data_IF_544736577576
#
_entry.id   IF_544736577576
#
_cell.length_a   1.000
_cell.length_b   1.000
_cell.length_c   1.000
_cell.angle_alpha   90.00
_cell.angle_beta   90.00
_cell.angle_gamma   90.00
#
_symmetry.space_group_name_H-M   'P 1'
#
loop_
_entity.id
_entity.type
_entity.pdbx_description
1 polymer ?
#
# COMPACT_ATOMS: atom_id res chain seq x y z
N UNK A 1 0.52 12.03 8.20
CA UNK A 1 -0.40 13.17 8.79
C UNK A 1 -2.15 12.73 8.76
N UNK A 2 -2.69 11.90 7.80
CA UNK A 2 -4.30 11.61 8.73
C UNK A 2 -4.10 11.03 9.52
N UNK A 3 -3.07 10.05 10.54
CA UNK A 3 -3.29 9.56 11.76
C UNK A 3 -3.60 10.71 13.00
N UNK A 4 -2.68 11.85 12.82
CA UNK A 4 -2.10 12.71 13.53
C UNK A 4 -3.91 13.91 13.55
N UNK A 5 -4.75 13.52 12.52
CA UNK A 5 -5.77 14.24 12.11
C UNK A 5 -6.90 13.33 13.57
N UNK A 6 -6.84 12.15 13.74
CA UNK A 6 -7.33 10.88 14.58
C UNK A 6 -7.27 11.50 15.93
N UNK A 7 -5.96 11.65 16.48
CA UNK A 7 -5.69 11.85 17.95
C UNK A 7 -5.73 13.03 17.89
N UNK A 8 -5.69 14.50 17.57
CA UNK A 8 -5.57 15.51 17.98
C UNK A 8 -7.14 16.24 17.46
N UNK A 9 -8.65 15.90 17.04
CA UNK A 9 -9.46 16.33 16.07
C UNK A 9 -9.09 17.61 15.64
N UNK A 10 -7.55 17.81 15.42
CA UNK A 10 -7.55 19.16 14.78
C UNK A 10 -7.76 19.01 13.03
N UNK A 11 -8.59 20.34 12.45
CA UNK A 11 -8.67 20.23 11.28
C UNK A 11 -7.75 20.46 9.96
N UNK A 12 -8.30 20.27 9.23
CA UNK A 12 -7.25 20.67 8.29
C UNK A 12 -6.98 22.27 7.74
N UNK A 13 -5.61 22.29 7.85
CA UNK A 13 -5.39 24.32 7.56
C UNK A 13 -6.05 24.43 5.73
N UNK A 14 -7.39 25.28 5.43
CA UNK A 14 -7.38 25.83 4.66
C UNK A 14 -6.46 26.78 3.76
N UNK A 15 -5.71 26.35 2.65
CA UNK A 15 -4.92 27.68 1.69
C UNK A 15 -5.80 28.37 1.37
N UNK A 16 -6.88 27.76 0.94
CA UNK A 16 -7.90 29.23 -0.14
C UNK A 16 -7.92 30.38 -0.04
N UNK A 17 -8.33 30.93 1.71
CA UNK A 17 -8.35 32.48 1.99
C UNK A 17 -7.09 33.06 2.15
N UNK A 18 -5.46 31.86 2.55
CA UNK A 18 -4.52 32.78 2.82
C UNK A 18 -4.91 33.25 4.36
N UNK A 19 -5.58 33.11 5.53
CA UNK A 19 -5.58 32.83 6.36
C UNK A 19 -5.48 31.79 6.93
N UNK A 20 -4.13 31.14 8.05
CA UNK A 20 -4.15 29.86 8.53
C UNK A 20 -5.59 29.51 9.80
N UNK A 21 -6.59 29.01 9.47
CA UNK A 21 -7.63 28.98 10.03
C UNK A 21 -7.83 27.62 10.02
N UNK A 22 -7.55 26.66 10.92
CA UNK A 22 -7.92 25.55 11.10
C UNK A 22 -9.44 25.14 11.22
N UNK A 23 -10.27 24.55 10.33
CA UNK A 23 -11.39 24.07 9.94
C UNK A 23 -11.17 22.72 10.78
N UNK A 24 -12.08 22.85 11.50
CA UNK A 24 -12.08 21.07 12.65
C UNK A 24 -13.35 20.35 11.65
N UNK A 25 -13.37 19.41 11.60
CA UNK A 25 -13.74 17.94 10.65
C UNK A 25 -14.07 17.36 11.77
N UNK A 26 -15.45 17.43 11.99
CA UNK A 26 -15.85 15.51 12.59
C UNK A 26 -15.59 14.61 11.34
N UNK A 27 -14.91 13.76 12.73
CA UNK A 27 -14.05 12.31 12.21
C UNK A 27 -15.20 11.39 13.14
N UNK A 28 -16.25 10.35 12.03
CA UNK A 28 -16.77 9.12 12.95
C UNK A 28 -15.73 7.73 12.34
N UNK A 29 -15.62 7.27 12.72
CA UNK A 29 -15.14 5.44 12.80
C UNK A 29 -16.52 5.06 12.73
N UNK A 30 -16.24 3.70 11.78
CA UNK A 30 -17.13 2.77 11.49
C UNK A 30 -16.52 1.63 12.01
N UNK A 31 -17.09 0.32 11.76
CA UNK A 31 -16.56 -0.82 12.14
C UNK A 31 -16.94 -1.82 11.04
N UNK A 32 -16.04 -1.91 10.71
CA UNK A 32 -16.14 -3.44 9.57
C UNK A 32 -17.08 -4.20 9.41
N UNK A 33 -17.89 -4.19 8.49
CA UNK A 33 -19.07 -5.61 8.27
C UNK A 33 -20.45 -4.92 9.54
N UNK A 34 -20.24 -3.92 10.15
CA UNK A 34 -21.25 -3.34 10.99
C UNK A 34 -22.23 -2.12 10.58
N UNK A 35 -23.47 -2.49 10.04
CA UNK A 35 -23.98 -1.09 9.41
C UNK A 35 -24.04 -0.43 10.49
N UNK A 36 -24.25 1.16 9.97
CA UNK A 36 -24.87 2.47 10.34
C UNK A 36 -25.47 3.36 10.05
N UNK A 37 -25.56 4.61 10.15
CA UNK A 37 -26.62 5.60 9.14
C UNK A 37 -25.80 7.33 9.56
N UNK A 38 -25.72 7.75 8.36
CA UNK A 38 -25.66 8.66 7.79
C UNK A 38 -27.12 9.66 7.28
N UNK A 39 -27.64 10.57 8.61
CA UNK A 39 -29.37 11.34 8.85
C UNK A 39 -29.83 9.84 7.92
N UNK A 40 -30.88 9.99 7.12
CA UNK A 40 -31.62 8.58 6.55
C UNK A 40 -30.93 7.50 5.92
N UNK A 41 -29.48 7.52 5.71
CA UNK A 41 -29.28 6.44 4.89
C UNK A 41 -28.77 5.62 5.69
N UNK A 42 -28.98 4.30 5.46
CA UNK A 42 -28.47 3.08 6.40
C UNK A 42 -27.29 2.88 5.03
N UNK A 43 -26.13 2.65 5.98
CA UNK A 43 -24.30 2.63 4.93
C UNK A 43 -24.10 1.10 5.58
N UNK A 44 -23.88 -0.31 4.77
CA UNK A 44 -23.27 -1.44 5.00
C UNK A 44 -21.81 -1.26 4.12
N UNK A 45 -21.01 -0.93 5.47
CA UNK A 45 -19.15 -1.14 5.06
C UNK A 45 -18.47 -2.71 4.63
N UNK A 46 -18.52 -2.89 4.06
CA UNK A 46 -18.10 -4.07 2.89
C UNK A 46 -16.90 -4.33 2.82
N UNK A 47 -15.80 -5.38 3.88
CA UNK A 47 -14.24 -5.30 3.15
C UNK A 47 -13.96 -5.60 1.89
N UNK A 48 -13.26 -4.92 1.19
CA UNK A 48 -12.40 -5.49 -0.02
C UNK A 48 -11.29 -6.00 -0.31
N UNK A 49 -10.39 -6.64 -1.19
CA UNK A 49 -9.46 -6.93 -1.20
C UNK A 49 -8.58 -5.82 -2.25
N UNK A 50 -8.07 -5.13 -1.64
CA UNK A 50 -6.89 -4.24 -2.47
C UNK A 50 -5.68 -4.11 -2.13
N UNK A 51 -4.65 -3.48 -3.08
CA UNK A 51 -2.91 -3.27 -1.84
C UNK A 51 -3.26 -2.65 -1.03
N UNK A 52 -4.05 -2.10 0.15
CA UNK A 52 -4.31 -1.24 1.49
C UNK A 52 -5.03 -2.38 2.19
N UNK A 53 -4.86 -3.13 3.20
CA UNK A 53 -5.63 -3.79 4.47
C UNK A 53 -6.47 -2.50 4.91
N UNK A 54 -8.08 -2.96 4.97
CA UNK A 54 -9.50 -1.89 5.35
C UNK A 54 -9.55 -1.11 4.38
N UNK A 55 -9.51 -1.26 3.22
CA UNK A 55 -10.22 -0.67 2.03
C UNK A 55 -11.99 -1.37 2.31
N UNK A 56 -12.94 -0.69 2.10
CA UNK A 56 -14.20 -0.98 1.86
C UNK A 56 -15.28 -0.33 0.73
N UNK A 57 -15.78 -1.42 0.17
CA UNK A 57 -16.61 -0.94 -0.62
C UNK A 57 -18.23 -0.71 0.61
N UNK A 58 -19.22 -0.21 -0.44
CA UNK A 58 -20.20 0.14 0.23
C UNK A 58 -21.84 -0.22 -0.37
N UNK A 59 -22.60 -0.47 0.17
CA UNK A 59 -23.96 -0.37 0.41
C UNK A 59 -24.39 0.91 0.97
N UNK A 60 -25.72 1.49 0.06
CA UNK A 60 -26.23 2.57 0.57
C UNK A 60 -27.67 1.78 0.40
N UNK A 61 -28.41 1.97 1.07
CA UNK A 61 -29.59 1.94 1.33
C UNK A 61 -30.74 3.86 1.55
N UNK A 62 -31.14 4.02 0.61
CA UNK A 62 -31.85 5.33 0.73
C UNK A 62 -33.38 5.25 0.80
N UNK A 63 -34.16 6.49 0.75
CA UNK A 63 -35.55 6.13 0.32
C UNK A 63 -36.06 5.86 -0.94
N UNK A 64 -34.91 6.09 -1.88
CA UNK A 64 -35.26 6.27 -3.42
C UNK A 64 -34.47 5.00 -4.58
N UNK A 65 -34.04 4.36 -2.90
CA UNK A 65 -33.18 3.02 -3.87
C UNK A 65 -31.57 2.45 -3.04
N UNK A 66 -30.70 1.84 -3.71
CA UNK A 66 -30.22 1.15 -2.96
C UNK A 66 -28.97 1.11 -4.19
N UNK A 67 -27.80 1.79 -3.31
CA UNK A 67 -26.40 2.00 -4.37
C UNK A 67 -25.49 0.94 -4.04
N UNK A 68 -24.42 0.59 -4.77
CA UNK A 68 -23.68 -0.06 -4.40
C UNK A 68 -22.37 0.67 -4.76
N UNK A 69 -21.57 0.78 -4.22
CA UNK A 69 -20.02 1.21 -4.62
C UNK A 69 -18.62 0.43 -4.23
N UNK A 70 -18.15 -0.17 -5.73
CA UNK A 70 -17.10 -0.96 -4.96
C UNK A 70 -15.60 -0.91 -4.22
N UNK A 71 -15.55 0.60 -4.31
CA UNK A 71 -14.47 1.56 -3.78
C UNK A 71 -13.32 0.66 -5.25
N UNK A 72 -11.78 0.56 -4.66
CA UNK A 72 -10.88 0.01 -5.20
C UNK A 72 -10.95 -1.52 -4.89
N UNK A 73 -11.09 -2.60 -5.83
CA UNK A 73 -11.03 -4.06 -5.57
C UNK A 73 -9.99 -4.48 -6.18
N UNK A 74 -10.32 -5.69 -5.91
CA UNK A 74 -9.11 -7.01 -6.59
C UNK A 74 -9.87 -8.31 -6.29
N UNK A 75 -9.39 -8.94 -6.86
CA UNK A 75 -9.37 -10.43 -6.46
C UNK A 75 -7.84 -11.61 -6.29
N UNK A 76 -7.24 -10.83 -6.82
CA UNK A 76 -5.55 -11.83 -6.97
C UNK A 76 -4.75 -11.13 -5.68
N UNK A 77 -5.47 -10.44 -4.55
CA UNK A 77 -4.46 -10.61 -3.71
C UNK A 77 -5.18 -11.52 -2.18
N UNK A 78 -4.54 -11.18 -1.54
CA UNK A 78 -4.76 -12.15 0.64
C UNK A 78 -6.08 -11.94 0.69
N UNK A 79 -7.21 -10.76 0.65
CA UNK A 79 -8.35 -11.06 0.78
C UNK A 79 -9.53 -11.18 -0.20
N UNK A 80 -9.16 -12.19 -1.18
CA UNK A 80 -10.23 -12.11 -2.36
C UNK A 80 -11.57 -12.73 -1.71
N UNK A 81 -11.34 -13.36 -0.75
CA UNK A 81 -12.85 -13.90 -0.07
C UNK A 81 -13.72 -12.43 0.66
N UNK A 82 -13.30 -11.51 0.67
CA UNK A 82 -14.31 -10.25 1.51
C UNK A 82 -14.49 -9.67 0.12
N UNK A 83 -13.82 -9.70 -0.44
CA UNK A 83 -14.46 -9.25 -2.41
C UNK A 83 -15.77 -10.04 -2.60
N UNK A 84 -15.77 -11.22 -2.57
CA UNK A 84 -16.45 -12.30 -3.29
C UNK A 84 -17.51 -12.05 -2.47
N UNK A 85 -17.83 -11.92 -1.13
CA UNK A 85 -18.76 -11.42 -0.38
C UNK A 85 -19.77 -10.29 -0.38
N UNK A 86 -18.63 -9.29 -1.06
CA UNK A 86 -19.28 -8.27 -1.12
C UNK A 86 -20.35 -8.34 -2.45
N UNK A 87 -19.52 -9.14 -3.48
CA UNK A 87 -20.63 -9.34 -4.98
C UNK A 87 -21.46 -10.07 -4.37
N UNK A 88 -21.47 -11.23 -3.81
CA UNK A 88 -22.50 -12.08 -2.98
C UNK A 88 -23.62 -10.99 -2.20
N UNK A 89 -23.05 -9.71 -1.44
CA UNK A 89 -24.12 -9.33 -0.42
C UNK A 89 -24.86 -8.07 -1.70
N UNK A 90 -24.19 -8.12 -2.58
CA UNK A 90 -24.64 -6.63 -3.72
C UNK A 90 -25.65 -7.16 -4.43
N UNK A 91 -25.58 -8.94 -4.61
CA UNK A 91 -26.89 -9.86 -5.69
C UNK A 91 -27.53 -10.24 -4.78
N UNK A 92 -27.77 -9.99 -3.35
CA UNK A 92 -29.04 -10.28 -1.98
C UNK A 92 -29.68 -8.69 -2.15
N UNK A 93 -28.90 -7.89 -2.30
CA UNK A 93 -29.37 -6.24 -1.84
C UNK A 93 -30.17 -5.60 -3.26
N UNK A 94 -30.73 -6.69 -4.20
CA UNK A 94 -31.38 -6.26 -5.50
C UNK A 94 -30.98 -4.42 -5.71
N UNK A 95 -29.63 -4.59 -5.70
CA UNK A 95 -29.29 -2.85 -6.20
C UNK A 95 -29.82 -2.55 -7.25
N UNK A 96 -30.02 -0.97 -6.74
CA UNK A 96 -30.75 0.05 -8.20
C UNK A 96 -29.29 0.47 -8.82
N UNK A 97 -28.19 1.03 -8.69
CA UNK A 97 -27.13 1.19 -9.22
C UNK A 97 -25.88 0.57 -8.63
N UNK A 98 -24.72 0.25 -9.37
CA UNK A 98 -23.91 -0.21 -8.70
C UNK A 98 -22.53 0.84 -9.86
N UNK A 99 -22.24 1.64 -8.41
CA UNK A 99 -20.98 2.41 -9.04
C UNK A 99 -19.94 1.72 -9.30
N UNK A 100 -19.10 1.08 -9.76
CA UNK A 100 -18.11 0.41 -10.56
C UNK A 100 -16.95 0.42 -10.54
N UNK A 101 -15.86 0.16 -10.41
CA UNK A 101 -14.17 0.60 -10.56
C UNK A 101 -13.84 0.18 -11.93
N UNK A 102 -13.05 1.05 -12.76
CA UNK A 102 -12.74 -0.02 -13.72
C UNK A 102 -11.00 0.97 -14.01
N UNK A 103 -10.08 0.87 -13.36
CA UNK A 103 -9.03 1.36 -13.33
C UNK A 103 -8.03 0.47 -14.65
N UNK A 104 -7.91 -0.87 -13.91
CA UNK A 104 -7.76 -1.59 -15.27
C UNK A 104 -8.16 -2.83 -16.09
N UNK A 105 -9.70 -2.20 -16.21
CA UNK A 105 -10.96 -3.09 -16.97
C UNK A 105 -10.18 -3.24 -18.59
N UNK A 106 -9.23 -2.84 -18.85
CA UNK A 106 -8.90 -3.38 -19.94
C UNK A 106 -7.19 -4.20 -19.92
N UNK A 107 -6.89 -4.61 -18.63
CA UNK A 107 -5.83 -5.39 -18.29
C UNK A 107 -6.68 -6.95 -18.43
N UNK A 108 -5.05 -7.71 -19.06
CA UNK A 108 -5.35 -9.02 -19.12
C UNK A 108 -5.27 -9.37 -17.81
N UNK A 109 -5.17 -10.82 -17.35
CA UNK A 109 -5.09 -11.20 -15.84
C UNK A 109 -3.76 -11.49 -15.62
N UNK A 110 -3.22 -11.29 -14.44
CA UNK A 110 -1.33 -11.15 -13.99
C UNK A 110 -1.35 -12.00 -13.18
N UNK A 111 -0.48 -11.74 -12.15
CA UNK A 111 0.24 -12.59 -11.64
C UNK A 111 -0.48 -12.38 -9.97
N UNK A 112 -0.77 -13.36 -9.04
CA UNK A 112 -1.75 -13.29 -7.86
C UNK A 112 -0.11 -12.95 -6.57
N UNK A 113 -0.89 -12.45 -5.77
CA UNK A 113 -0.38 -11.87 -4.83
C UNK A 113 1.36 -13.20 -4.08
N UNK A 114 0.43 -14.48 -4.15
CA UNK A 114 1.14 -15.70 -4.19
C UNK A 114 2.18 -15.91 -5.03
N UNK A 115 1.99 -15.83 -6.41
CA UNK A 115 3.04 -15.76 -7.56
C UNK A 115 4.00 -14.69 -7.37
N UNK A 116 3.96 -13.10 -6.70
CA UNK A 116 5.08 -12.48 -6.01
C UNK A 116 5.79 -12.68 -5.13
N UNK A 117 4.67 -13.43 -4.11
CA UNK A 117 5.52 -13.90 -2.80
C UNK A 117 6.65 -15.00 -3.35
N UNK A 118 6.02 -16.31 -4.35
CA UNK A 118 7.30 -17.33 -4.84
C UNK A 118 8.22 -17.01 -5.41
N UNK A 119 8.24 -15.91 -6.41
CA UNK A 119 9.10 -14.91 -7.26
C UNK A 119 10.02 -14.25 -6.32
N UNK A 120 9.63 -14.06 -5.28
CA UNK A 120 10.71 -13.11 -4.61
C UNK A 120 11.59 -14.01 -3.61
N UNK A 121 10.92 -15.18 -3.16
CA UNK A 121 11.38 -15.81 -2.40
C UNK A 121 12.90 -17.04 -3.11
N UNK A 122 12.05 -17.02 -4.37
CA UNK A 122 13.63 -17.56 -5.45
C UNK A 122 14.71 -16.73 -5.87
N UNK A 123 14.63 -15.45 -5.99
CA UNK A 123 15.36 -14.37 -6.10
C UNK A 123 16.45 -14.04 -4.89
N UNK A 124 15.52 -14.28 -3.72
CA UNK A 124 16.39 -13.65 -2.37
C UNK A 124 17.14 -15.19 -1.97
N UNK A 125 16.67 -16.30 -2.11
CA UNK A 125 17.55 -17.55 -2.15
C UNK A 125 18.59 -17.64 -3.06
N UNK A 126 18.86 -17.18 -4.37
CA UNK A 126 19.96 -17.30 -4.95
C UNK A 126 20.81 -15.55 -4.98
N UNK A 127 20.30 -15.20 -3.94
CA UNK A 127 20.97 -13.87 -3.74
C UNK A 127 21.85 -13.92 -2.93
N UNK A 128 23.31 -13.76 -3.48
CA UNK A 128 24.53 -13.55 -2.61
C UNK A 128 24.77 -12.39 -1.27
N UNK A 129 24.72 -11.18 -2.00
CA UNK A 129 24.97 -10.07 -1.08
C UNK A 129 23.74 -9.77 -0.53
N UNK A 130 23.54 -8.13 -0.32
CA UNK A 130 21.97 -7.59 0.02
C UNK A 130 20.94 -8.11 -1.03
N UNK A 131 19.99 -8.38 -0.49
CA UNK A 131 18.57 -8.17 -1.54
C UNK A 131 17.82 -6.77 -0.88
N UNK A 132 17.73 -6.21 -1.84
CA UNK A 132 17.21 -4.93 -2.18
C UNK A 132 15.91 -4.65 -2.57
N UNK A 133 14.93 -4.59 -1.92
CA UNK A 133 13.85 -3.77 -2.57
C UNK A 133 12.77 -2.70 -2.24
N UNK A 134 11.91 -2.54 -3.18
CA UNK A 134 11.43 -1.08 -3.48
C UNK A 134 9.75 -1.70 -3.87
N UNK A 135 9.05 -1.53 -2.84
CA UNK A 135 7.46 -1.60 -2.92
C UNK A 135 6.85 -0.41 -2.20
N UNK A 136 5.49 -0.14 -2.57
CA UNK A 136 4.48 0.90 -1.88
C UNK A 136 4.68 0.88 -0.42
N UNK A 137 5.37 1.73 0.56
CA UNK A 137 5.20 1.55 1.74
C UNK A 137 4.02 1.63 2.08
N UNK A 138 3.17 1.54 1.89
CA UNK A 138 1.42 1.51 2.68
C UNK A 138 1.17 -0.02 1.79
N UNK A 139 1.84 -0.88 1.26
CA UNK A 139 1.07 -2.32 0.85
C UNK A 139 1.85 -2.83 2.01
N UNK A 140 0.99 -3.31 2.50
CA UNK A 140 1.53 -4.18 3.74
C UNK A 140 1.26 -5.69 3.56
N UNK A 141 0.31 -5.94 2.59
CA UNK A 141 0.41 -7.34 1.82
C UNK A 141 1.70 -7.40 1.04
N UNK A 142 2.18 -6.60 0.12
CA UNK A 142 3.37 -6.94 -0.47
C UNK A 142 4.58 -7.00 0.92
N UNK A 143 4.78 -6.06 1.98
CA UNK A 143 5.59 -6.35 3.31
C UNK A 143 5.26 -7.50 3.75
N UNK A 144 4.20 -8.40 3.33
CA UNK A 144 4.03 -9.93 3.85
C UNK A 144 5.19 -10.46 3.04
N UNK A 145 4.57 -10.36 2.05
CA UNK A 145 5.35 -11.25 1.17
C UNK A 145 7.33 -11.63 1.50
N UNK A 146 7.49 -10.25 1.21
CA UNK A 146 9.20 -10.03 1.25
C UNK A 146 9.21 -10.28 3.18
N UNK A 147 8.13 -10.91 4.03
CA UNK A 147 8.62 -11.26 5.02
C UNK A 147 9.04 -12.58 5.16
N UNK A 148 7.67 -13.29 4.47
CA UNK A 148 7.54 -14.46 4.00
C UNK A 148 9.05 -15.31 3.25
N UNK A 149 8.83 -14.60 2.58
CA UNK A 149 10.72 -14.76 1.62
C UNK A 149 12.07 -14.85 3.00
N UNK A 150 11.84 -13.35 3.53
CA UNK A 150 12.97 -13.36 4.27
C UNK A 150 13.18 -14.68 5.76
N UNK A 151 12.08 -15.39 6.26
CA UNK A 151 12.09 -16.48 7.01
C UNK A 151 11.97 -17.46 6.04
N UNK A 152 11.62 -17.42 4.60
CA UNK A 152 12.28 -19.18 3.80
C UNK A 152 13.86 -18.77 3.45
N UNK A 153 14.30 -17.81 3.12
CA UNK A 153 16.29 -17.58 2.99
C UNK A 153 16.93 -17.51 4.64
N UNK A 154 16.34 -17.55 5.42
CA UNK A 154 17.25 -17.52 6.41
C UNK A 154 17.60 -16.06 7.08
N UNK A 155 16.99 -14.96 6.29
CA UNK A 155 16.90 -13.30 6.41
C UNK A 155 16.32 -13.04 7.08
N UNK A 156 16.68 -11.44 7.86
CA UNK A 156 15.80 -10.57 8.55
C UNK A 156 15.05 -9.65 7.44
N UNK A 157 14.34 -9.39 7.15
CA UNK A 157 13.33 -8.10 6.19
C UNK A 157 13.61 -6.71 6.92
N UNK A 158 14.27 -6.26 6.60
CA UNK A 158 14.89 -4.60 6.74
C UNK A 158 14.06 -3.83 6.57
N UNK A 159 12.68 -3.22 7.63
CA UNK A 159 11.64 -2.46 7.48
C UNK A 159 11.65 -0.91 7.67
N UNK A 160 11.16 0.27 6.93
CA UNK A 160 11.67 1.10 7.16
C UNK A 160 10.46 1.75 9.10
N UNK A 161 10.77 2.87 9.18
CA UNK A 161 10.18 3.40 10.38
C UNK A 161 8.33 3.52 10.41
N UNK A 162 8.22 4.04 9.38
CA UNK A 162 6.72 3.99 8.71
C UNK A 162 6.41 3.14 8.74
N UNK A 163 6.41 1.83 7.94
CA UNK A 163 5.97 0.35 7.84
C UNK A 163 6.41 -0.12 9.66
N UNK A 164 7.07 0.35 10.10
CA UNK A 164 7.03 -0.41 11.74
C UNK A 164 5.92 0.11 12.55
N UNK A 165 5.72 1.56 12.00
CA UNK A 165 4.64 2.17 12.70
C UNK A 165 3.34 1.73 12.18
N UNK A 166 3.49 1.72 11.09
CA UNK A 166 1.60 0.59 10.54
C UNK A 166 1.53 -1.14 11.60
N UNK A 167 2.55 -1.76 10.79
CA UNK A 167 2.64 -2.86 12.07
C UNK A 167 2.06 -2.36 13.14
N UNK A 168 2.96 -1.56 13.94
CA UNK A 168 2.43 -1.42 15.37
C UNK A 168 0.60 -1.37 15.23
N UNK A 169 0.15 -0.21 14.76
CA UNK A 169 -1.22 -0.10 14.33
C UNK A 169 -2.18 -1.46 13.87
N UNK A 170 -1.49 -2.10 12.94
CA UNK A 170 -1.93 -3.59 12.94
C UNK A 170 -2.58 -4.44 13.96
N UNK A 171 -0.77 -4.46 14.78
CA UNK A 171 -1.05 -5.47 16.02
C UNK A 171 -1.98 -4.70 17.40
N UNK A 172 -2.66 -4.27 17.19
CA UNK A 172 -3.40 -3.57 18.26
C UNK A 172 -4.54 -3.47 17.87
N UNK A 173 -5.11 -3.69 16.18
CA UNK A 173 -5.98 -3.74 15.87
C UNK A 173 -7.01 -5.51 16.27
N UNK A 174 -7.88 -5.61 16.50
CA UNK A 174 -7.99 -6.91 16.92
C UNK A 174 -8.79 -7.68 15.52
N UNK A 175 -8.90 -7.04 14.25
CA UNK A 175 -9.33 -7.59 13.24
C UNK A 175 -7.73 -8.06 12.32
N UNK A 176 -7.16 -7.38 12.42
CA UNK A 176 -5.48 -7.48 11.65
C UNK A 176 -4.81 -8.20 12.74
N UNK A 177 -4.72 -8.31 13.72
CA UNK A 177 -3.48 -8.96 14.58
C UNK A 177 -3.73 -10.25 14.31
N UNK A 178 -1.92 -10.62 14.63
CA UNK A 178 -1.95 -12.15 13.73
C UNK A 178 -1.77 -12.19 12.49
N UNK A 179 -2.38 -11.58 11.30
CA UNK A 179 -2.60 -11.65 9.78
C UNK A 179 -0.98 -11.01 8.90
N UNK A 180 -0.92 -9.77 9.97
CA UNK A 180 0.84 -9.23 9.65
C UNK A 180 1.64 -9.61 10.96
N UNK A 181 2.83 -9.54 10.62
CA UNK A 181 4.16 -9.39 11.92
C UNK A 181 4.02 -8.57 12.61
N UNK A 182 4.90 -8.88 13.96
CA UNK A 182 4.63 -7.79 14.94
C UNK A 182 6.30 -6.79 14.31
N UNK A 183 6.12 -5.38 14.96
CA UNK A 183 7.14 -5.10 14.31
C UNK A 183 8.46 -5.54 15.29
N UNK A 184 8.21 -6.00 16.11
CA UNK A 184 9.16 -6.91 16.94
C UNK A 184 9.25 -8.55 16.73
N UNK A 185 8.90 -8.89 15.81
CA UNK A 185 8.67 -10.12 15.02
C UNK A 185 10.83 -10.57 14.82
N UNK A 186 10.78 -11.39 15.19
CA UNK A 186 12.39 -12.17 15.29
C UNK A 186 13.16 -12.06 13.55
N UNK A 187 11.81 -11.97 13.01
CA UNK A 187 12.13 -12.09 11.06
C UNK A 187 12.26 -10.32 10.66
N UNK A 188 11.86 -9.41 11.56
CA UNK A 188 11.93 -8.38 11.39
C UNK A 188 13.12 -7.31 12.22
N UNK A 189 13.77 -6.10 11.12
CA UNK A 189 14.84 -5.27 11.76
C UNK A 189 13.88 -3.89 11.42
N UNK A 190 13.99 -2.80 12.10
CA UNK A 190 14.00 -1.37 11.81
C UNK A 190 14.81 -0.84 11.77
N UNK A 191 14.99 -0.06 10.10
CA UNK A 191 15.89 0.76 9.71
C UNK A 191 15.64 2.04 10.66
N UNK A 192 16.57 2.28 11.34
CA UNK A 192 17.38 4.04 11.80
C UNK A 192 17.90 4.69 10.67
N UNK A 193 16.91 5.19 9.56
CA UNK A 193 17.86 5.94 8.95
C UNK A 193 18.59 7.79 9.45
N UNK A 194 19.73 7.66 8.75
CA UNK A 194 20.35 9.09 9.17
C UNK A 194 18.79 10.72 9.14
N UNK A 195 18.67 10.71 9.89
CA UNK A 195 17.92 12.11 9.93
C UNK A 195 18.60 13.50 9.44
N UNK A 196 18.08 14.81 9.55
CA UNK A 196 18.35 15.79 8.75
C UNK A 196 19.47 16.64 9.36
N UNK A 197 20.26 15.88 10.46
CA UNK A 197 21.44 16.35 10.59
C UNK A 197 22.69 15.38 10.58
N UNK A 198 22.02 14.24 9.67
CA UNK A 198 22.87 12.83 9.89
C UNK A 198 23.37 11.93 11.12
N UNK A 199 22.77 12.27 11.95
CA UNK A 199 23.06 11.82 13.12
C UNK A 199 22.79 10.12 13.72
N UNK A 200 23.44 9.46 14.68
CA UNK A 200 23.09 8.65 14.68
C UNK A 200 23.77 8.35 16.23
N UNK A 201 23.15 7.90 16.84
CA UNK A 201 23.34 7.34 18.32
C UNK A 201 24.92 7.77 19.20
N UNK A 202 25.78 7.28 18.01
CA UNK A 202 27.01 6.51 18.47
C UNK A 202 27.86 8.22 17.96
N UNK A 203 26.94 9.40 17.57
CA UNK A 203 27.68 10.81 17.52
C UNK A 203 27.31 11.59 18.98
N UNK A 204 26.48 10.72 19.95
CA UNK A 204 25.62 11.34 20.93
C UNK A 204 27.13 12.49 21.71
N UNK A 205 28.17 11.48 21.78
CA UNK A 205 29.37 12.16 22.34
C UNK A 205 29.91 13.41 21.60
N UNK A 206 29.36 13.95 20.67
CA UNK A 206 29.82 15.05 20.18
C UNK A 206 28.84 16.10 20.20
N UNK A 207 27.32 15.36 20.22
CA UNK A 207 26.20 16.27 20.17
C UNK A 207 24.93 16.09 21.56
N UNK A 208 24.03 16.49 21.86
CA UNK A 208 23.23 16.52 22.86
C UNK A 208 22.07 15.82 22.89
N UNK A 209 21.80 15.00 23.63
CA UNK A 209 20.76 13.60 23.21
C UNK A 209 19.72 14.41 22.82
N UNK A 210 19.02 16.34 22.95
CA UNK A 210 18.16 16.67 22.97
C UNK A 210 18.21 16.87 21.02
N UNK A 211 19.08 17.22 20.38
CA UNK A 211 19.78 17.67 19.11
C UNK A 211 19.32 16.24 18.13
N UNK A 212 20.09 14.96 18.58
CA UNK A 212 19.79 13.43 17.98
C UNK A 212 18.41 13.54 18.00
N UNK A 213 17.56 13.99 19.00
CA UNK A 213 16.03 13.23 18.79
C UNK A 213 15.67 14.45 18.14
N UNK A 214 15.53 15.65 18.20
CA UNK A 214 15.37 16.84 16.90
C UNK A 214 15.51 16.20 15.55
N UNK A 215 16.31 15.31 14.91
CA UNK A 215 16.54 14.92 13.63
C UNK A 215 14.85 13.57 13.63
N UNK A 216 14.47 13.46 14.38
CA UNK A 216 13.37 12.60 14.07
C UNK A 216 12.26 12.92 15.11
N UNK A 217 11.19 12.81 13.82
CA UNK A 217 9.49 12.99 14.30
C UNK A 217 9.29 12.56 15.79
N UNK A 218 8.33 13.22 16.58
CA UNK A 218 8.04 12.81 17.97
C UNK A 218 7.38 10.92 17.83
N UNK A 219 6.83 10.56 16.26
CA UNK A 219 6.43 9.37 16.34
C UNK A 219 7.43 8.28 16.10
N UNK A 220 8.75 8.72 15.46
CA UNK A 220 9.77 7.90 15.43
C UNK A 220 10.30 7.88 16.54
N UNK A 221 10.53 8.42 17.34
CA UNK A 221 11.81 8.78 18.37
C UNK A 221 11.81 7.20 19.20
N UNK A 222 10.12 6.73 18.77
CA UNK A 222 9.99 5.29 19.93
C UNK A 222 10.80 4.30 19.33
N UNK A 223 10.98 4.49 18.52
CA UNK A 223 11.83 3.21 17.13
C UNK A 223 13.12 3.02 17.87
N UNK A 224 13.87 4.27 17.94
CA UNK A 224 15.08 4.50 18.09
C UNK A 224 15.64 3.48 19.41
N UNK A 225 14.96 2.61 20.19
CA UNK A 225 15.23 2.21 21.52
C UNK A 225 14.57 0.70 20.85
N UNK A 226 14.14 0.26 20.59
CA UNK A 226 13.91 -0.75 19.70
C UNK A 226 14.82 -1.42 19.58
N UNK A 227 14.63 -3.19 20.22
CA UNK A 227 15.63 -4.19 20.25
C UNK A 227 16.18 -4.77 19.38
N UNK A 228 15.30 -4.48 18.09
CA UNK A 228 15.77 -4.77 16.41
C UNK A 228 15.81 -3.65 15.86
N UNK A 229 15.99 -2.41 16.45
CA UNK A 229 16.64 -1.48 15.64
C UNK A 229 18.00 -1.93 14.87
N UNK A 230 18.21 -1.52 13.78
CA UNK A 230 19.38 -1.42 12.91
C UNK A 230 19.86 0.03 12.38
N UNK A 231 21.02 0.15 11.81
CA UNK A 231 21.38 1.23 11.26
C UNK A 231 22.60 0.71 9.81
N UNK A 232 22.92 1.51 8.77
CA UNK A 232 23.46 1.69 8.30
C UNK A 232 24.75 0.87 8.17
N UNK A 233 25.32 0.66 9.55
CA UNK A 233 26.47 -0.04 9.47
C UNK A 233 26.51 -1.24 9.81
N UNK A 234 25.28 -1.76 10.63
CA UNK A 234 24.70 -2.79 10.66
C UNK A 234 24.43 -3.99 9.59
N UNK A 235 23.59 -2.83 8.68
CA UNK A 235 23.41 -3.48 7.36
C UNK A 235 24.86 -4.05 6.69
N UNK A 236 25.80 -2.82 6.52
CA UNK A 236 27.03 -3.21 5.67
C UNK A 236 28.10 -4.17 6.32
N UNK A 237 27.88 -4.43 7.16
CA UNK A 237 28.58 -5.53 8.03
C UNK A 237 27.94 -7.08 7.60
N UNK A 238 26.86 -7.10 7.59
CA UNK A 238 26.02 -8.31 6.98
C UNK A 238 25.06 -8.30 6.20
N UNK A 239 25.27 -7.90 5.14
CA UNK A 239 24.45 -7.46 3.92
C UNK A 239 23.81 -8.80 3.52
N UNK A 240 24.54 -9.81 3.49
CA UNK A 240 23.94 -11.77 2.76
C UNK A 240 22.59 -12.07 4.09
N UNK A 241 22.61 -11.22 5.42
CA UNK A 241 21.61 -11.83 6.15
C UNK A 241 20.11 -10.98 6.13
N UNK A 242 20.26 -10.07 5.69
CA UNK A 242 19.06 -8.74 5.43
C UNK A 242 18.71 -8.80 3.88
N UNK A 243 17.01 -8.81 3.55
CA UNK A 243 16.16 -8.15 2.55
C UNK A 243 16.02 -6.35 3.15
N UNK A 244 16.67 -5.75 2.33
CA UNK A 244 16.32 -4.25 2.48
C UNK A 244 15.37 -3.86 1.96
N UNK A 245 14.28 -3.22 2.50
CA UNK A 245 13.26 -1.79 1.93
C UNK A 245 14.41 -0.81 1.22
N UNK A 246 13.99 -0.30 0.07
CA UNK A 246 15.11 0.77 -0.56
C UNK A 246 13.77 1.70 -0.92
N UNK A 247 12.78 2.35 -0.55
CA UNK A 247 12.46 3.50 -1.39
C UNK A 247 12.78 4.34 -2.34
N UNK A 248 12.41 4.86 -3.43
CA UNK A 248 13.17 5.55 -4.15
C UNK A 248 12.63 6.88 -3.80
N UNK A 249 12.71 7.40 -2.71
CA UNK A 249 12.70 8.81 -2.41
C UNK A 249 14.21 8.14 -0.91
N UNK A 250 14.63 7.37 -1.20
CA UNK A 250 15.84 6.88 0.12
C UNK A 250 16.86 5.95 -0.84
N UNK A 251 17.38 6.47 -2.12
CA UNK A 251 18.71 6.10 -2.30
C UNK A 251 19.73 6.05 -1.85
N UNK A 252 19.86 7.43 -1.26
CA UNK A 252 21.22 7.97 -1.03
C UNK A 252 21.17 7.27 0.31
N UNK A 253 20.69 6.60 1.14
CA UNK A 253 20.59 5.33 1.94
C UNK A 253 21.84 3.95 1.22
N UNK A 254 21.87 3.93 0.58
CA UNK A 254 22.86 2.73 -0.49
C UNK A 254 24.28 3.78 -0.60
N UNK A 255 24.65 4.71 0.08
CA UNK A 255 26.24 5.75 -0.30
C UNK A 255 26.53 4.96 1.20
N UNK A 256 25.99 4.89 2.22
CA UNK A 256 26.51 4.62 3.40
C UNK A 256 26.16 2.82 3.54
N UNK A 257 25.57 2.42 3.07
CA UNK A 257 25.26 0.78 2.93
C UNK A 257 26.38 0.73 2.31
N UNK A 258 26.88 0.84 1.01
CA UNK A 258 27.68 0.47 -0.13
C UNK A 258 27.55 -1.11 -0.51
N UNK A 259 26.32 -1.26 -1.43
CA UNK A 259 25.88 -2.80 -1.73
C UNK A 259 26.94 -3.27 -2.05
N UNK A 260 27.30 -4.80 -1.53
CA UNK A 260 28.44 -5.59 -2.28
C UNK A 260 28.44 -6.35 -3.61
N UNK A 261 29.36 -6.81 -3.67
CA UNK A 261 28.96 -7.90 -5.36
C UNK A 261 27.96 -9.03 -5.06
N UNK A 262 27.46 -9.68 -5.77
CA UNK A 262 26.37 -9.96 -5.41
C UNK A 262 25.11 -9.59 -4.58
N UNK A 263 24.42 -8.12 -4.84
CA UNK A 263 23.74 -7.44 -4.05
C UNK A 263 22.58 -7.72 -5.40
N UNK A 264 21.24 -7.62 -5.03
CA UNK A 264 20.76 -7.83 -6.19
C UNK A 264 19.38 -6.94 -5.72
N UNK A 265 18.02 -6.37 -7.02
CA UNK A 265 17.51 -4.92 -6.54
C UNK A 265 16.26 -5.81 -6.94
N UNK A 266 14.78 -6.28 -6.48
CA UNK A 266 13.78 -6.27 -6.21
C UNK A 266 12.83 -4.98 -6.73
N UNK A 267 12.25 -4.68 -7.68
CA UNK A 267 11.29 -3.72 -7.70
C UNK A 267 10.00 -4.47 -8.10
N UNK A 268 9.40 -3.85 -6.80
CA UNK A 268 7.87 -4.36 -6.74
C UNK A 268 6.72 -3.30 -7.04
N UNK A 269 6.65 -2.85 -7.52
CA UNK A 269 6.37 -1.74 -8.04
C UNK A 269 5.40 -1.13 -9.33
N UNK A 270 4.35 -0.67 -9.54
CA UNK A 270 3.87 -0.51 -10.37
C UNK A 270 4.63 -0.29 -12.35
N UNK A 271 4.63 -0.89 -13.19
CA UNK A 271 5.27 -0.56 -14.33
C UNK A 271 4.69 1.41 -14.82
N UNK A 272 6.08 2.14 -15.14
CA UNK A 272 5.59 3.49 -15.54
C UNK A 272 4.43 3.51 -16.65
N UNK A 273 3.67 4.33 -16.46
CA UNK A 273 2.38 4.74 -17.35
C UNK A 273 2.34 6.08 -17.71
N UNK A 274 3.44 7.19 -17.29
CA UNK A 274 3.73 8.73 -17.79
C UNK A 274 4.85 8.59 -18.24
N UNK A 275 5.47 9.77 -18.51
CA UNK A 275 7.17 10.16 -18.63
C UNK A 275 7.29 10.61 -17.48
N UNK A 276 6.68 11.16 -16.25
CA UNK A 276 7.42 11.42 -15.34
C UNK A 276 8.27 10.48 -14.11
N UNK A 277 7.01 9.05 -14.52
CA UNK A 277 7.27 7.54 -13.49
C UNK A 277 8.16 6.86 -14.63
N UNK A 278 8.22 6.88 -16.24
CA UNK A 278 9.89 6.60 -16.74
C UNK A 278 11.16 7.44 -16.61
N UNK A 279 11.21 8.52 -15.97
CA UNK A 279 12.22 9.69 -15.80
C UNK A 279 12.56 8.98 -14.46
N UNK A 280 11.30 8.55 -13.60
CA UNK A 280 12.14 8.13 -11.69
C UNK A 280 12.94 7.36 -12.18
N UNK A 281 12.06 6.42 -13.09
CA UNK A 281 12.62 4.69 -13.12
C UNK A 281 13.70 4.57 -13.66
N UNK A 282 14.06 5.42 -14.28
CA UNK A 282 15.49 5.55 -15.25
C UNK A 282 16.48 5.92 -14.13
N UNK A 283 16.02 7.15 -13.25
CA UNK A 283 17.16 7.46 -12.40
C UNK A 283 16.96 6.14 -11.19
N UNK A 284 16.15 5.44 -10.81
CA UNK A 284 16.35 4.86 -10.01
C UNK A 284 17.29 3.32 -10.40
N UNK A 285 17.40 2.88 -11.53
CA UNK A 285 17.58 2.34 -12.81
C UNK A 285 19.47 2.41 -12.26
N UNK A 286 19.76 4.01 -12.64
CA UNK A 286 21.28 4.53 -12.41
C UNK A 286 22.07 4.41 -11.52
N UNK A 287 20.98 4.80 -10.62
CA UNK A 287 21.77 4.40 -9.06
C UNK A 287 22.08 3.30 -8.56
N UNK A 288 21.71 2.23 -9.47
CA UNK A 288 21.85 0.57 -9.14
C UNK A 288 22.70 0.16 -10.06
N UNK A 289 22.81 0.91 -11.11
CA UNK A 289 23.99 0.73 -11.86
C UNK A 289 25.36 1.43 -11.41
N UNK A 290 25.38 2.66 -10.63
CA UNK A 290 26.87 3.14 -9.96
C UNK A 290 26.55 2.10 -9.05
N UNK A 291 26.02 1.72 -8.46
CA UNK A 291 26.25 0.47 -7.14
C UNK A 291 26.87 -0.59 -7.68
N UNK A 292 26.74 -0.65 -9.25
CA UNK A 292 27.16 -2.19 -9.74
C UNK A 292 26.19 -3.23 -9.29
N UNK A 293 25.09 -3.09 -8.83
CA UNK A 293 24.25 -3.92 -8.26
C UNK A 293 23.20 -4.62 -9.88
N UNK A 294 22.86 -3.26 -10.66
CA UNK A 294 22.41 -4.00 -12.73
C UNK A 294 23.63 -3.73 -12.65
N UNK A 295 24.14 -4.66 -13.46
CA UNK A 295 25.22 -5.27 -14.74
C UNK A 295 24.88 -4.82 -15.93
N UNK A 296 22.98 -6.07 -16.53
CA UNK A 296 22.24 -5.94 -17.40
C UNK A 296 21.38 -6.09 -17.15
N UNK A 297 20.38 -5.90 -17.94
CA UNK A 297 18.95 -5.77 -18.12
C UNK A 297 18.29 -6.47 -17.31
N UNK A 298 19.11 -8.63 -17.42
CA UNK A 298 17.98 -9.10 -16.23
C UNK A 298 18.24 -9.33 -15.32
N UNK A 299 19.13 -8.40 -14.54
CA UNK A 299 19.40 -7.82 -13.22
C UNK A 299 18.15 -7.25 -12.54
N UNK A 300 17.42 -6.58 -13.57
CA UNK A 300 16.23 -5.28 -13.66
C UNK A 300 14.94 -6.57 -12.86
N UNK A 301 14.93 -6.76 -11.51
CA UNK A 301 13.51 -7.84 -11.55
C UNK A 301 12.57 -6.95 -11.00
N UNK A 302 11.64 -7.01 -12.08
CA UNK A 302 10.70 -6.61 -11.94
C UNK A 302 9.38 -7.11 -11.21
N UNK A 303 8.59 -7.15 -10.23
CA UNK A 303 7.65 -8.47 -9.68
C UNK A 303 7.00 -7.57 -9.55
N UNK A 304 5.43 -7.43 -9.88
CA UNK A 304 4.06 -6.64 -8.73
C UNK A 304 3.00 -7.20 -9.60
N UNK A 305 2.05 -6.80 -8.64
CA UNK A 305 0.62 -7.04 -9.11
C UNK A 305 0.05 -6.08 -8.55
N UNK A 306 -1.04 -5.60 -9.06
CA UNK A 306 -1.97 -4.22 -9.18
C UNK A 306 -2.62 -4.52 -7.71
N UNK A 307 -3.17 -3.31 -7.53
CA UNK A 307 -4.13 -3.11 -6.15
C UNK A 307 -5.64 -3.69 -7.04
N UNK A 308 -5.78 -3.03 -8.17
CA UNK A 308 -6.75 -2.78 -8.88
C UNK A 308 -7.41 -4.22 -9.54
N UNK A 309 -8.56 -4.89 -9.67
CA UNK A 309 -9.24 -5.71 -10.52
C UNK A 309 -8.85 -5.76 -12.24
N UNK A 310 -8.15 -6.83 -12.77
CA UNK A 310 -8.02 -6.66 -14.40
C UNK A 310 -9.52 -6.81 -15.07
N UNK A 311 -9.11 -6.74 -16.10
CA UNK A 311 -10.99 -6.86 -16.96
C UNK A 311 -11.76 -8.04 -16.88
N UNK A 312 -11.29 -9.01 -16.30
CA UNK A 312 -12.45 -10.59 -16.11
C UNK A 312 -12.63 -10.57 -14.92
N UNK A 313 -11.77 -9.87 -13.87
CA UNK A 313 -12.50 -9.74 -12.45
C UNK A 313 -13.34 -8.67 -12.27
N UNK A 314 -13.22 -7.83 -12.98
CA UNK A 314 -14.41 -6.41 -12.99
C UNK A 314 -15.80 -6.90 -14.11
N UNK A 315 -15.42 -7.37 -15.09
CA UNK A 315 -16.22 -8.37 -14.93
C UNK A 315 -17.41 -9.24 -14.65
N UNK A 316 -16.37 -9.88 -13.90
CA UNK A 316 -17.30 -10.85 -12.85
C UNK A 316 -17.94 -10.05 -12.14
N UNK A 317 -17.45 -9.01 -10.95
CA UNK A 317 -18.56 -8.10 -10.46
C UNK A 317 -19.76 -7.75 -11.11
N UNK A 318 -19.67 -6.95 -12.44
CA UNK A 318 -20.50 -6.56 -13.40
C UNK A 318 -21.73 -7.80 -13.43
N UNK A 319 -21.32 -9.07 -13.77
CA UNK A 319 -22.14 -9.75 -13.92
C UNK A 319 -23.05 -10.98 -13.03
N UNK A 320 -21.94 -10.70 -11.81
CA UNK A 320 -22.61 -11.22 -10.53
C UNK A 320 -23.39 -9.99 -9.49
N UNK A 321 -23.73 -8.72 -9.82
CA UNK A 321 -23.93 -8.02 -8.42
C UNK A 321 -25.26 -7.90 -8.82
N UNK A 322 -26.12 -7.98 -9.89
CA UNK A 322 -27.53 -7.81 -10.69
C UNK A 322 -28.08 -6.19 -10.32
N UNK A 323 -26.92 -5.60 -10.32
CA UNK A 323 -27.43 -4.43 -10.51
C UNK A 323 -28.56 -4.00 -11.94
N UNK A 324 -29.80 -2.79 -11.46
CA UNK A 324 -30.45 -2.61 -12.42
C UNK A 324 -30.20 -1.63 -13.65
N UNK A 325 -28.69 -0.77 -13.05
CA UNK A 325 -28.11 0.14 -13.76
C UNK A 325 -26.56 0.57 -12.99
N UNK A 326 -25.49 0.57 -14.20
CA UNK A 326 -23.90 0.46 -13.82
C UNK A 326 -23.89 1.92 -14.31
N UNK A 327 -22.65 2.19 -13.19
CA UNK A 327 -22.19 3.92 -13.18
C UNK A 327 -20.92 3.31 -13.27
N UNK A 328 -19.90 3.10 -14.75
CA UNK A 328 -18.33 3.32 -14.15
C UNK A 328 -17.80 4.54 -13.57
N UNK A 329 -16.71 4.02 -12.82
CA UNK A 329 -16.25 5.20 -11.79
C UNK A 329 -14.46 5.14 -12.13
N UNK A 330 -13.91 5.65 -11.81
CA UNK A 330 -12.08 5.66 -11.79
C UNK A 330 -11.90 4.84 -13.30
N UNK A 331 -12.30 5.02 -14.14
CA UNK A 331 -11.46 4.89 -15.36
C UNK A 331 -11.28 5.29 -16.63
N UNK A 332 -11.11 5.84 -17.64
CA UNK A 332 -10.64 6.22 -19.19
C UNK A 332 -11.63 5.57 -19.93
N UNK A 333 -11.74 3.68 -19.73
CA UNK A 333 -12.32 3.17 -20.51
C UNK A 333 -13.67 2.25 -20.06
N UNK A 334 -14.88 3.29 -20.06
CA UNK A 334 -16.39 2.95 -19.65
C UNK A 334 -16.88 2.27 -21.43
N UNK A 335 -16.40 2.11 -22.09
CA UNK A 335 -16.42 1.04 -23.27
C UNK A 335 -16.67 -0.46 -23.25
N UNK A 336 -15.92 -0.80 -21.94
CA UNK A 336 -15.88 -1.63 -21.64
C UNK A 336 -17.05 -2.34 -20.33
N UNK A 337 -17.46 -1.80 -19.47
CA UNK A 337 -18.90 -1.63 -18.67
C UNK A 337 -20.01 -2.02 -19.80
N UNK A 338 -19.67 -1.07 -20.90
CA UNK A 338 -21.35 -1.19 -21.80
C UNK A 338 -21.44 -2.10 -22.95
N UNK A 339 -20.39 -2.92 -22.78
CA UNK A 339 -19.91 -3.73 -23.26
C UNK A 339 -20.82 -5.44 -22.62
N UNK A 340 -20.30 -5.20 -20.90
CA UNK A 340 -21.22 -6.03 -19.96
C UNK A 340 -22.72 -5.99 -19.39
N UNK A 341 -23.13 -4.80 -19.76
CA UNK A 341 -24.10 -4.25 -18.90
C UNK A 341 -24.94 -3.55 -20.03
N UNK A 342 -26.40 -3.94 -20.13
CA UNK A 342 -27.39 -3.26 -20.66
C UNK A 342 -28.22 -1.73 -20.59
N UNK A 343 -27.45 -1.67 -19.07
CA UNK A 343 -28.02 -0.14 -18.73
C UNK A 343 -26.74 0.48 -18.05
N UNK A 344 -25.83 1.32 -18.85
CA UNK A 344 -24.82 1.96 -18.31
C UNK A 344 -24.37 3.29 -18.43
N UNK A 345 -24.73 3.91 -17.82
CA UNK A 345 -24.84 5.72 -17.60
C UNK A 345 -23.14 5.94 -17.49
N UNK A 346 -22.42 6.78 -18.50
CA UNK A 346 -21.33 7.70 -18.07
C UNK A 346 -21.77 8.94 -18.07
N UNK A 347 -20.89 9.35 -16.43
CA UNK A 347 -20.70 10.76 -16.16
C UNK A 347 -19.98 11.25 -16.14
N UNK A 348 -20.03 13.11 -16.31
CA UNK A 348 -18.59 13.54 -16.40
C UNK A 348 -19.10 14.39 -15.03
N UNK A 349 -17.89 14.99 -14.98
CA UNK A 349 -17.75 15.89 -13.36
C UNK A 349 -18.35 16.87 -13.15
N UNK A 350 -19.06 16.77 -12.36
CA UNK A 350 -20.10 17.79 -12.39
C UNK A 350 -21.54 17.89 -12.30
N UNK A 351 -22.22 16.52 -13.43
CA UNK A 351 -23.27 15.88 -13.70
C UNK A 351 -24.03 15.68 -12.51
N UNK A 352 -25.42 16.04 -12.43
CA UNK A 352 -26.18 14.82 -11.54
C UNK A 352 -26.79 14.33 -12.15
N UNK A 353 -27.59 13.15 -12.00
CA UNK A 353 -28.42 11.99 -12.28
C UNK A 353 -29.91 11.44 -11.47
N UNK A 354 -30.98 11.43 -11.76
CA UNK A 354 -31.66 11.03 -10.94
C UNK A 354 -31.52 9.11 -10.74
N UNK A 355 -31.90 8.45 -9.72
CA UNK A 355 -31.82 7.26 -9.82
C UNK A 355 -33.20 6.57 -10.57
#
# INVERSE_FOLDING_TARGET
QRFQIYENNKGTMSKATGDKVAIPRRIELFESGKEFSIDSINVEPLPVDHSIPGVHAFILHTADGSIGNTADLRFHGRRKDDTEKFVERCAESDLDVLLCEGTRVDAVPSLTEYDVESKVVDIVNNTKGLAICGYPVRDLDRLLSFYIAAKNSNRDLVIDMKQAYLLKLFHASDALRGKYPSPTDKNIKIYIQRGSWGLIDKDINKFTEKLLLADYASWQQEFLDYPNAVDYRDIQKKQNQYIFFCSDFRLQDLIDIKPSEGATYIRSLTEPFDLEMELKEEQVKNWFVHFGVLKKEQDWHQIHVSGHGDGEQIKYVVDNTNAKSLIPIHTEHDEYHKKWHSNVTSVNQHESFKL
#
